data_IF_629100744672
#
_entry.id   IF_629100744672
#
_cell.length_a   1.000
_cell.length_b   1.000
_cell.length_c   1.000
_cell.angle_alpha   90.00
_cell.angle_beta   90.00
_cell.angle_gamma   90.00
#
_symmetry.space_group_name_H-M   'P 1'
#
loop_
_entity.id
_entity.type
_entity.pdbx_description
1 polymer ?
#
# COMPACT_ATOMS: atom_id res chain seq x y z
N UNK A 1 13.71 -15.68 -24.47
CA UNK A 1 14.37 -14.10 -23.96
C UNK A 1 13.57 -13.58 -23.48
N UNK A 2 14.34 -12.18 -22.84
CA UNK A 2 13.67 -11.60 -22.02
C UNK A 2 12.58 -11.33 -22.51
N UNK A 3 11.40 -10.99 -21.39
CA UNK A 3 10.41 -10.78 -21.43
C UNK A 3 10.39 -9.39 -21.72
N UNK A 4 11.20 -8.45 -20.87
CA UNK A 4 11.20 -7.28 -21.09
C UNK A 4 11.50 -6.79 -22.34
N UNK A 5 12.55 -7.64 -23.15
CA UNK A 5 13.28 -7.37 -24.07
C UNK A 5 12.59 -7.29 -25.33
N UNK A 6 11.56 -8.26 -25.78
CA UNK A 6 10.47 -8.27 -26.41
C UNK A 6 9.67 -6.86 -26.42
N UNK A 7 8.90 -6.56 -25.25
CA UNK A 7 8.39 -5.96 -24.90
C UNK A 7 8.86 -4.41 -25.52
N UNK A 8 10.06 -3.88 -24.75
CA UNK A 8 11.06 -2.94 -25.57
C UNK A 8 11.22 -2.48 -27.02
N UNK A 9 11.54 -3.73 -27.50
CA UNK A 9 11.73 -3.98 -29.30
C UNK A 9 10.30 -3.32 -29.65
N UNK A 10 9.09 -3.97 -29.24
CA UNK A 10 7.85 -3.46 -29.98
C UNK A 10 8.11 -2.07 -29.62
N UNK A 11 8.09 -1.68 -28.59
CA UNK A 11 7.57 0.25 -28.19
C UNK A 11 8.30 0.78 -28.57
N UNK A 12 9.87 0.52 -28.89
CA UNK A 12 11.04 1.18 -29.23
C UNK A 12 11.11 1.28 -31.01
N UNK A 13 10.21 0.09 -31.67
CA UNK A 13 10.32 0.45 -32.98
C UNK A 13 9.70 0.94 -33.66
N UNK A 14 9.59 1.78 -34.82
CA UNK A 14 9.83 2.94 -35.88
C UNK A 14 8.28 2.10 -36.54
N UNK A 15 8.06 1.10 -36.55
CA UNK A 15 6.78 0.29 -36.89
C UNK A 15 5.89 0.12 -35.81
N UNK A 16 6.23 0.44 -34.72
CA UNK A 16 5.26 -0.03 -33.35
C UNK A 16 3.80 -0.27 -33.91
N UNK A 17 2.96 1.14 -34.11
CA UNK A 17 1.55 1.18 -34.84
C UNK A 17 1.21 -0.50 -35.23
N UNK A 18 1.90 -0.97 -36.42
CA UNK A 18 1.90 -2.20 -36.99
C UNK A 18 2.13 -3.24 -35.93
N UNK A 19 2.74 -3.37 -35.37
CA UNK A 19 3.62 -4.43 -34.58
C UNK A 19 2.44 -4.60 -33.68
N UNK A 20 1.74 -3.20 -32.83
CA UNK A 20 1.01 -3.30 -31.60
C UNK A 20 -0.36 -4.67 -31.82
N UNK A 21 -0.88 -4.64 -32.61
CA UNK A 21 -1.95 -5.38 -32.46
C UNK A 21 -1.77 -7.03 -32.19
N UNK A 22 -0.90 -7.27 -33.29
CA UNK A 22 -0.04 -9.05 -32.86
C UNK A 22 0.56 -8.89 -31.63
N UNK A 23 1.53 -8.26 -31.36
CA UNK A 23 2.05 -8.13 -29.60
C UNK A 23 1.20 -8.43 -28.57
N UNK A 24 -0.42 -7.67 -28.67
CA UNK A 24 -1.44 -7.84 -28.29
C UNK A 24 -2.21 -9.13 -28.00
N UNK A 25 -1.91 -9.44 -29.25
CA UNK A 25 -2.70 -11.30 -28.88
C UNK A 25 -1.64 -11.83 -28.34
N UNK A 26 -0.28 -11.86 -28.23
CA UNK A 26 0.18 -12.52 -27.31
C UNK A 26 0.59 -12.46 -25.78
N UNK A 27 -0.25 -11.18 -25.47
CA UNK A 27 -0.13 -11.38 -24.08
C UNK A 27 -1.17 -11.98 -22.99
N UNK A 28 -2.22 -12.20 -23.27
CA UNK A 28 -2.53 -13.13 -22.34
C UNK A 28 -1.80 -14.35 -22.09
N UNK A 29 -1.11 -15.33 -23.35
CA UNK A 29 -0.34 -16.36 -23.37
C UNK A 29 1.31 -16.29 -22.48
N UNK A 30 1.60 -14.55 -22.33
CA UNK A 30 2.43 -14.12 -21.57
C UNK A 30 2.05 -14.48 -20.26
N UNK A 31 0.80 -14.05 -19.76
CA UNK A 31 0.42 -14.07 -18.59
C UNK A 31 0.00 -15.12 -17.47
N UNK A 32 -0.33 -15.80 -18.30
CA UNK A 32 -0.79 -17.70 -18.32
C UNK A 32 0.25 -17.96 -17.36
N UNK A 33 1.50 -18.18 -17.36
CA UNK A 33 2.82 -18.74 -16.93
C UNK A 33 2.40 -18.19 -15.45
N UNK A 34 2.40 -17.07 -15.20
CA UNK A 34 2.47 -15.96 -13.79
C UNK A 34 1.46 -16.62 -13.38
N UNK A 35 -0.08 -16.54 -13.80
CA UNK A 35 -1.15 -16.89 -13.38
C UNK A 35 -1.39 -18.41 -12.96
N UNK A 36 -0.49 -19.32 -13.51
CA UNK A 36 -0.57 -20.74 -12.86
C UNK A 36 0.95 -20.75 -11.93
N UNK A 37 2.00 -20.17 -12.41
CA UNK A 37 2.95 -20.22 -11.04
C UNK A 37 2.70 -19.55 -9.55
N UNK A 38 1.94 -18.61 -9.51
CA UNK A 38 1.18 -17.94 -8.78
C UNK A 38 0.22 -18.60 -7.98
N UNK A 39 -0.78 -19.35 -9.08
CA UNK A 39 -2.11 -20.00 -8.43
C UNK A 39 -2.71 -19.85 -7.33
N UNK A 40 -3.18 -20.08 -6.29
CA UNK A 40 -3.88 -20.22 -4.92
C UNK A 40 -2.97 -19.58 -4.13
N UNK A 41 -1.45 -19.35 -4.38
CA UNK A 41 -0.16 -18.88 -3.34
C UNK A 41 -1.21 -17.10 -3.06
N UNK A 42 -0.28 -16.57 -1.98
CA UNK A 42 -0.74 -15.41 -2.22
C UNK A 42 0.40 -14.69 -2.74
N UNK A 43 2.06 -15.26 -2.73
CA UNK A 43 2.96 -15.00 -3.55
C UNK A 43 4.07 -16.02 -4.52
N UNK A 44 4.18 -14.93 -5.16
CA UNK A 44 4.85 -15.98 -6.20
C UNK A 44 6.38 -16.72 -5.28
N UNK A 45 6.42 -16.59 -3.91
CA UNK A 45 7.64 -17.47 -3.55
C UNK A 45 7.18 -17.91 -2.78
N UNK A 46 5.55 -18.27 -2.17
CA UNK A 46 4.89 -18.70 -1.40
C UNK A 46 3.97 -18.02 -1.17
N UNK A 47 4.26 -18.56 0.57
CA UNK A 47 3.70 -17.70 1.57
C UNK A 47 3.53 -16.11 2.07
N UNK A 48 4.73 -16.42 1.95
CA UNK A 48 5.55 -14.73 2.54
C UNK A 48 6.11 -13.93 1.38
N UNK A 49 5.32 -12.74 1.61
CA UNK A 49 6.33 -11.66 0.70
C UNK A 49 7.70 -11.32 0.56
N UNK A 50 8.38 -11.77 -0.69
CA UNK A 50 10.01 -11.82 -1.17
C UNK A 50 10.32 -11.09 -2.25
N UNK A 51 11.45 -10.89 -2.40
CA UNK A 51 12.15 -9.96 -3.64
C UNK A 51 11.47 -10.00 -5.18
N UNK A 52 11.43 -11.71 -4.85
CA UNK A 52 10.61 -11.69 -6.32
C UNK A 52 8.66 -11.24 -6.67
N UNK A 53 8.43 -11.13 -5.63
CA UNK A 53 6.88 -10.50 -5.78
C UNK A 53 6.97 -8.95 -6.28
N UNK A 54 8.01 -8.58 -5.61
CA UNK A 54 8.43 -6.93 -6.42
C UNK A 54 8.59 -7.40 -7.75
N UNK A 55 9.47 -8.24 -8.29
CA UNK A 55 9.88 -8.12 -9.68
C UNK A 55 8.72 -8.65 -10.60
N UNK A 56 7.95 -9.60 -9.41
CA UNK A 56 6.49 -9.88 -10.57
C UNK A 56 5.44 -8.95 -10.84
N UNK A 57 5.55 -7.99 -9.43
CA UNK A 57 4.46 -6.74 -9.79
C UNK A 57 5.00 -6.02 -10.73
N UNK A 58 6.29 -6.06 -11.25
CA UNK A 58 6.67 -4.78 -11.98
C UNK A 58 6.81 -5.21 -12.90
N UNK A 59 6.67 -6.30 -13.61
CA UNK A 59 6.57 -7.61 -15.01
C UNK A 59 4.85 -6.88 -15.17
N UNK A 60 4.10 -7.16 -14.07
CA UNK A 60 2.83 -7.90 -14.36
C UNK A 60 2.21 -6.48 -14.41
N UNK A 61 2.61 -5.40 -13.86
CA UNK A 61 2.48 -3.15 -14.15
C UNK A 61 2.68 -3.42 -15.15
N UNK A 62 4.01 -3.68 -15.92
CA UNK A 62 4.52 -3.06 -17.07
C UNK A 62 3.28 -4.16 -17.83
N UNK A 63 2.45 -5.12 -18.29
CA UNK A 63 1.92 -5.01 -19.43
C UNK A 63 0.67 -5.06 -19.00
N UNK A 64 0.19 -4.39 -17.66
CA UNK A 64 -1.14 -4.07 -17.60
C UNK A 64 -1.20 -2.56 -18.03
N UNK A 65 -0.11 -1.85 -18.27
CA UNK A 65 0.31 -0.14 -18.65
C UNK A 65 -0.16 -0.07 -20.30
N UNK A 66 0.67 -1.53 -20.70
CA UNK A 66 0.60 -1.52 -22.15
C UNK A 66 -0.64 -2.25 -22.65
N UNK A 67 -1.33 -2.92 -22.24
CA UNK A 67 -2.88 -3.48 -22.25
C UNK A 67 -3.57 -3.62 -21.51
N UNK A 68 -4.46 -2.68 -20.59
CA UNK A 68 -5.57 -2.48 -19.78
C UNK A 68 -6.05 -3.73 -18.99
N UNK A 69 -6.62 -4.49 -20.14
CA UNK A 69 -7.13 -5.65 -19.93
C UNK A 69 -6.44 -6.83 -19.87
N UNK A 70 -4.84 -6.97 -20.14
CA UNK A 70 -4.88 -8.09 -19.80
C UNK A 70 -4.81 -9.34 -18.61
N UNK A 71 -5.44 -8.71 -17.74
CA UNK A 71 -5.26 -9.52 -16.75
C UNK A 71 -6.88 -9.83 -16.41
N UNK A 72 -7.85 -9.56 -17.34
CA UNK A 72 -9.06 -9.36 -17.20
C UNK A 72 -9.53 -11.37 -16.89
N UNK A 73 -8.72 -12.07 -17.30
CA UNK A 73 -9.06 -13.48 -17.47
C UNK A 73 -7.77 -14.10 -16.22
N UNK A 74 -7.52 -13.35 -15.59
CA UNK A 74 -6.45 -13.69 -14.40
C UNK A 74 -6.89 -13.03 -12.98
N UNK A 75 -7.33 -13.37 -12.35
CA UNK A 75 -8.20 -13.00 -11.29
C UNK A 75 -7.28 -12.63 -9.93
N UNK A 76 -6.08 -14.16 -9.82
CA UNK A 76 -5.18 -14.03 -8.81
C UNK A 76 -4.04 -13.30 -8.94
N UNK A 77 -3.77 -12.57 -10.24
CA UNK A 77 -2.71 -11.73 -10.79
C UNK A 77 -3.39 -10.29 -10.76
N UNK A 78 -4.83 -9.82 -10.98
CA UNK A 78 -5.40 -8.82 -10.27
C UNK A 78 -5.21 -8.68 -9.02
N UNK A 79 -5.89 -9.77 -7.81
CA UNK A 79 -5.70 -9.78 -6.58
C UNK A 79 -4.37 -9.41 -5.71
N UNK A 80 -3.36 -9.85 -7.03
CA UNK A 80 -1.91 -9.72 -6.60
C UNK A 80 -1.52 -7.72 -6.83
N UNK A 81 -1.74 -7.90 -7.69
CA UNK A 81 -1.94 -6.27 -8.12
C UNK A 81 -2.69 -5.06 -7.44
N UNK A 82 -3.87 -5.55 -6.63
CA UNK A 82 -4.36 -4.22 -6.10
C UNK A 82 -4.57 -4.33 -4.26
N UNK A 83 -3.21 -4.80 -4.13
CA UNK A 83 -3.10 -4.39 -2.62
C UNK A 83 -2.03 -3.53 -2.04
N UNK A 84 -1.80 -2.56 -3.04
CA UNK A 84 -1.10 -1.34 -3.07
C UNK A 84 -1.62 -0.30 -2.76
N UNK A 85 -2.19 0.21 -1.45
CA UNK A 85 -3.06 1.68 -1.31
C UNK A 85 -2.50 2.01 0.30
N UNK A 86 -1.57 2.99 0.24
CA UNK A 86 -0.73 3.27 1.04
C UNK A 86 -0.25 4.84 1.80
N UNK A 87 -1.43 5.99 1.53
CA UNK A 87 -1.04 6.94 1.50
C UNK A 87 -1.52 7.63 3.10
N UNK A 88 -2.16 7.09 3.85
CA UNK A 88 -2.99 7.62 5.20
C UNK A 88 -1.73 7.94 6.20
N UNK A 89 -0.76 6.88 6.31
CA UNK A 89 0.56 7.55 7.56
C UNK A 89 0.95 8.80 7.01
N UNK A 90 0.96 8.97 5.70
CA UNK A 90 1.59 9.98 5.06
C UNK A 90 1.26 11.29 4.90
N UNK A 91 -0.11 11.59 4.84
CA UNK A 91 -0.75 12.99 4.99
C UNK A 91 -0.79 13.22 6.97
N UNK A 92 -0.82 12.17 7.50
CA UNK A 92 -1.00 12.04 9.23
C UNK A 92 0.82 12.69 9.01
N UNK A 93 1.49 12.25 8.98
CA UNK A 93 2.76 12.57 9.77
C UNK A 93 3.18 14.06 8.86
N UNK A 94 2.78 14.52 7.57
CA UNK A 94 2.64 15.48 6.84
C UNK A 94 2.26 17.01 8.03
N UNK A 95 0.91 16.61 8.44
CA UNK A 95 0.39 17.10 8.99
C UNK A 95 0.71 17.29 10.35
N UNK A 96 1.67 16.24 10.94
CA UNK A 96 2.03 15.90 12.15
C UNK A 96 3.41 17.17 12.33
N UNK A 97 4.22 16.76 11.48
CA UNK A 97 5.23 17.79 10.75
C UNK A 97 4.87 19.02 10.45
N UNK A 98 3.74 19.47 10.43
CA UNK A 98 3.31 20.93 9.43
C UNK A 98 4.39 21.16 8.45
N UNK A 99 3.94 20.42 7.45
CA UNK A 99 4.88 20.39 6.37
C UNK A 99 3.75 20.96 5.01
N UNK A 100 4.70 22.16 4.70
CA UNK A 100 3.90 22.92 3.65
C UNK A 100 3.98 21.88 2.46
N UNK A 101 2.59 21.10 1.93
CA UNK A 101 2.43 19.85 1.25
C UNK A 101 0.95 20.79 0.37
N UNK A 102 1.08 20.08 -1.24
CA UNK A 102 -0.09 19.92 -1.61
C UNK A 102 -0.83 18.47 -2.33
N UNK A 103 -1.82 18.05 -2.40
CA UNK A 103 -2.13 16.65 -2.32
C UNK A 103 -2.76 16.78 -4.39
N UNK A 104 -2.35 16.17 -5.07
CA UNK A 104 -3.03 15.41 -6.05
C UNK A 104 -3.64 14.19 -5.88
N UNK A 105 -4.80 14.54 -5.99
CA UNK A 105 -5.30 13.13 -5.73
C UNK A 105 -5.82 12.65 -7.63
N UNK A 106 -5.96 11.40 -7.73
CA UNK A 106 -6.32 11.30 -8.75
C UNK A 106 -7.30 10.24 -8.77
N UNK A 107 -8.67 10.72 -9.60
CA UNK A 107 -9.37 10.06 -9.27
C UNK A 107 -10.37 8.56 -10.28
N UNK A 108 -10.48 7.56 -9.52
CA UNK A 108 -10.78 6.11 -10.38
C UNK A 108 -12.48 5.90 -10.65
N UNK A 109 -12.56 6.13 -12.14
CA UNK A 109 -14.18 6.26 -12.39
C UNK A 109 -14.78 5.11 -11.79
N UNK A 110 -16.14 5.28 -12.12
CA UNK A 110 -16.89 3.62 -11.24
C UNK A 110 -16.93 2.80 -12.59
N UNK A 111 -17.46 1.77 -11.82
CA UNK A 111 -17.68 0.29 -12.56
C UNK A 111 -18.70 0.45 -14.03
N UNK A 112 -18.30 -0.30 -14.86
CA UNK A 112 -17.36 -1.13 -14.83
C UNK A 112 -15.82 -0.76 -14.78
N UNK A 113 -15.45 0.60 -16.38
CA UNK A 113 -14.53 0.91 -16.48
C UNK A 113 -13.46 1.43 -15.60
N UNK A 114 -13.97 1.63 -14.26
CA UNK A 114 -12.98 2.23 -13.58
C UNK A 114 -11.27 2.94 -13.73
N UNK A 115 -11.87 3.84 -14.56
CA UNK A 115 -11.31 5.11 -15.68
C UNK A 115 -10.01 5.55 -14.45
N UNK A 116 -8.87 5.21 -15.47
CA UNK A 116 -7.76 5.11 -14.78
C UNK A 116 -6.91 7.07 -15.28
N UNK A 117 -7.43 7.59 -16.34
CA UNK A 117 -6.99 8.31 -17.35
C UNK A 117 -6.05 9.26 -16.93
N UNK A 118 -6.74 10.00 -15.81
CA UNK A 118 -5.92 11.09 -14.91
C UNK A 118 -4.21 10.07 -14.72
N UNK A 119 -4.52 9.89 -14.05
CA UNK A 119 -3.13 8.98 -13.40
C UNK A 119 -1.99 8.54 -14.92
N UNK A 120 -2.77 8.14 -15.15
CA UNK A 120 -1.99 7.18 -16.90
C UNK A 120 -1.13 8.20 -17.67
N UNK A 121 -2.29 9.55 -17.59
CA UNK A 121 -1.35 10.51 -18.58
C UNK A 121 -0.65 11.27 -17.50
N UNK A 122 -0.13 11.50 -16.52
CA UNK A 122 0.87 11.96 -15.68
C UNK A 122 1.87 11.00 -15.64
N UNK A 123 1.51 10.07 -15.02
CA UNK A 123 2.31 8.80 -14.81
C UNK A 123 4.39 8.84 -14.72
N UNK A 124 4.32 8.74 -16.29
CA UNK A 124 5.88 8.92 -17.12
C UNK A 124 6.44 10.70 -17.29
N UNK A 125 5.71 11.28 -16.43
CA UNK A 125 6.23 12.79 -17.23
C UNK A 125 6.30 13.70 -15.95
N UNK A 126 6.31 12.97 -14.69
CA UNK A 126 6.67 13.60 -13.16
C UNK A 126 8.05 13.27 -12.87
N UNK A 127 8.79 12.56 -14.30
CA UNK A 127 10.29 11.88 -13.94
C UNK A 127 10.21 10.94 -12.75
N UNK A 128 9.60 10.73 -11.86
CA UNK A 128 9.45 9.50 -10.98
C UNK A 128 10.48 8.52 -11.55
N UNK A 129 11.80 7.77 -10.90
CA UNK A 129 12.22 6.72 -11.22
C UNK A 129 11.68 5.26 -11.29
N UNK A 130 10.63 5.14 -9.96
CA UNK A 130 9.78 3.91 -10.41
C UNK A 130 8.34 4.79 -10.48
N UNK A 131 7.49 4.91 -11.48
CA UNK A 131 6.08 6.02 -11.35
C UNK A 131 5.25 4.95 -10.97
N UNK A 132 4.65 5.28 -9.82
CA UNK A 132 3.67 4.81 -9.08
C UNK A 132 2.83 5.77 -8.00
N UNK A 133 2.01 5.38 -7.24
CA UNK A 133 1.39 5.84 -6.39
C UNK A 133 1.49 5.26 -4.75
N UNK A 134 1.50 5.93 -3.70
CA UNK A 134 1.87 7.19 -3.58
C UNK A 134 3.36 7.58 -4.27
N UNK A 135 3.59 8.92 -4.49
CA UNK A 135 4.78 9.73 -5.01
C UNK A 135 4.87 11.33 -3.72
N UNK A 136 5.85 11.47 -3.52
CA UNK A 136 6.47 12.66 -3.50
C UNK A 136 7.44 13.38 -4.09
N UNK A 137 7.01 14.59 -4.50
CA UNK A 137 7.49 15.58 -5.01
C UNK A 137 8.42 16.61 -4.41
N UNK A 138 9.45 16.94 -4.03
CA UNK A 138 10.40 17.85 -3.21
C UNK A 138 11.18 18.77 -3.89
N UNK A 139 11.32 19.59 -4.74
CA UNK A 139 12.28 19.84 -4.98
C UNK A 139 12.77 19.03 -6.16
N UNK A 140 14.10 18.80 -6.13
CA UNK A 140 14.84 17.95 -6.78
C UNK A 140 14.09 16.43 -6.45
N UNK A 141 14.14 15.82 -5.03
CA UNK A 141 13.56 14.45 -4.93
C UNK A 141 12.27 14.00 -5.55
N UNK A 142 12.37 13.30 -5.83
CA UNK A 142 11.15 12.55 -6.44
C UNK A 142 11.29 11.20 -5.84
N UNK A 143 10.33 11.01 -4.53
CA UNK A 143 10.33 9.71 -4.10
C UNK A 143 9.24 8.77 -4.70
N UNK A 144 9.01 7.62 -4.73
CA UNK A 144 8.07 6.53 -4.34
C UNK A 144 8.18 5.57 -3.38
N UNK A 145 7.19 4.62 -3.03
CA UNK A 145 7.07 3.92 -2.36
C UNK A 145 6.61 4.53 -1.13
N UNK A 146 5.46 4.06 0.00
CA UNK A 146 5.06 4.64 1.09
C UNK A 146 5.94 4.66 2.35
N UNK A 147 6.71 3.84 2.36
CA UNK A 147 7.63 3.89 3.65
C UNK A 147 8.91 4.80 2.89
N UNK A 148 9.46 4.55 2.26
CA UNK A 148 10.51 5.93 1.70
C UNK A 148 9.88 7.07 1.74
N UNK A 149 8.70 7.48 1.50
CA UNK A 149 8.32 8.87 1.89
C UNK A 149 8.32 8.76 3.21
N UNK A 150 7.62 8.04 3.69
CA UNK A 150 7.66 8.47 5.34
C UNK A 150 8.86 8.34 5.94
N UNK A 151 10.12 7.96 5.62
CA UNK A 151 11.47 7.81 6.02
C UNK A 151 12.21 8.83 5.76
N UNK A 152 11.36 9.55 4.20
CA UNK A 152 12.46 11.14 3.97
C UNK A 152 11.67 12.01 4.62
N UNK A 153 10.70 11.75 4.92
CA UNK A 153 10.10 13.30 5.85
C UNK A 153 10.63 12.75 7.41
N UNK A 154 10.65 11.77 7.82
CA UNK A 154 10.75 11.51 8.87
C UNK A 154 12.15 12.25 9.24
N UNK A 155 13.58 11.95 8.49
CA UNK A 155 14.67 12.31 8.57
C UNK A 155 14.98 13.46 8.31
N UNK A 156 14.07 14.40 7.69
CA UNK A 156 13.76 15.64 7.90
C UNK A 156 13.55 16.56 9.27
N UNK A 157 12.76 15.63 9.92
CA UNK A 157 12.16 16.38 11.50
C UNK A 157 12.89 15.18 12.53
N UNK A 158 14.24 14.31 12.35
CA UNK A 158 14.55 13.97 13.49
C UNK A 158 13.47 12.57 14.21
N UNK A 159 12.59 12.24 13.36
CA UNK A 159 11.89 11.02 13.77
C UNK A 159 12.54 9.78 13.16
N UNK A 160 13.70 8.98 12.78
CA UNK A 160 14.09 7.89 12.77
C UNK A 160 14.81 8.08 14.39
N UNK A 161 14.64 6.36 14.36
CA UNK A 161 15.02 6.64 16.38
C UNK A 161 16.58 6.72 16.32
N UNK A 162 17.24 7.11 17.48
CA UNK A 162 18.24 7.67 17.90
C UNK A 162 19.06 6.67 17.88
N UNK A 163 18.84 5.68 18.94
CA UNK A 163 19.50 4.39 19.49
C UNK A 163 19.38 3.16 18.71
N UNK A 164 20.27 2.57 18.22
CA UNK A 164 20.36 1.12 17.44
C UNK A 164 18.94 0.66 18.24
N UNK A 165 18.67 -0.01 19.70
CA UNK A 165 16.96 -0.81 20.12
C UNK A 165 16.26 0.33 19.27
N UNK A 166 16.00 1.56 19.27
CA UNK A 166 14.91 2.61 18.38
C UNK A 166 14.83 2.25 16.73
N UNK A 167 15.92 1.90 16.13
CA UNK A 167 16.00 1.70 14.93
C UNK A 167 15.38 0.04 14.74
N UNK A 168 16.35 -0.83 15.42
CA UNK A 168 15.91 -2.08 15.54
C UNK A 168 14.17 -2.32 15.72
N UNK A 169 13.50 -1.79 16.32
CA UNK A 169 12.16 -1.63 16.56
C UNK A 169 10.77 -1.13 15.82
N UNK A 170 11.71 0.26 14.99
CA UNK A 170 11.56 0.52 14.42
C UNK A 170 11.51 -0.22 12.70
N UNK A 171 12.63 -0.85 12.70
CA UNK A 171 12.52 -1.28 11.42
C UNK A 171 11.67 -3.01 11.57
N UNK A 172 11.67 -3.73 12.47
CA UNK A 172 10.58 -4.76 12.55
C UNK A 172 9.19 -3.92 12.43
N UNK A 173 9.06 -3.11 12.88
CA UNK A 173 6.85 -2.86 13.41
C UNK A 173 6.96 -2.12 11.68
N UNK A 174 8.10 -1.41 11.19
CA UNK A 174 7.87 -1.52 9.83
C UNK A 174 7.20 -2.27 8.75
N UNK A 175 7.77 -3.08 8.48
CA UNK A 175 7.67 -4.79 8.26
C UNK A 175 6.49 -5.18 8.84
N UNK A 176 6.25 -5.41 9.95
CA UNK A 176 4.85 -5.94 10.39
C UNK A 176 3.70 -5.36 10.47
N UNK A 177 3.62 -4.02 9.96
CA UNK A 177 2.84 -3.16 9.49
C UNK A 177 2.28 -3.24 8.13
N UNK A 178 3.23 -3.71 7.32
CA UNK A 178 3.02 -3.69 6.17
C UNK A 178 2.58 -4.93 6.36
N UNK A 179 3.03 -6.11 6.31
CA UNK A 179 2.74 -7.09 6.16
C UNK A 179 0.78 -7.51 6.79
N UNK A 180 0.61 -6.71 7.86
CA UNK A 180 -0.53 -7.26 8.18
C UNK A 180 -1.44 -6.28 7.50
N UNK A 181 -1.13 -5.39 6.60
CA UNK A 181 -1.88 -4.39 5.81
C UNK A 181 -2.27 -5.30 4.43
N UNK A 182 -1.05 -5.87 4.39
CA UNK A 182 -1.52 -6.69 3.30
C UNK A 182 -2.24 -7.86 3.03
N UNK A 183 -2.63 -8.21 4.79
CA UNK A 183 -3.33 -9.36 4.79
C UNK A 183 -4.99 -8.93 4.76
N UNK A 184 -4.83 -7.82 5.15
CA UNK A 184 -6.24 -6.80 5.04
C UNK A 184 -6.25 -7.09 3.95
N UNK A 185 -5.93 -6.19 3.48
CA UNK A 185 -6.20 -5.94 1.42
C UNK A 185 -6.63 -7.31 0.93
N UNK A 186 -5.47 -8.42 1.08
CA UNK A 186 -6.05 -9.22 0.11
C UNK A 186 -7.50 -9.80 0.43
N UNK A 187 -7.77 -10.09 1.86
CA UNK A 187 -9.31 -10.29 2.09
C UNK A 187 -10.32 -8.91 1.86
N UNK A 188 -10.35 -7.89 1.92
CA UNK A 188 -11.05 -7.08 1.40
C UNK A 188 -11.12 -6.79 -0.08
N UNK A 189 -10.22 -7.51 -0.72
CA UNK A 189 -10.20 -7.01 -2.28
C UNK A 189 -10.71 -8.89 -3.18
N UNK A 190 -10.65 -9.44 -2.01
CA UNK A 190 -10.97 -11.20 -2.45
C UNK A 190 -12.59 -11.04 -2.90
N UNK A 191 -13.09 -11.58 -4.27
CA UNK A 191 -14.23 -11.89 -4.37
C UNK A 191 -15.07 -12.82 -3.12
N UNK A 192 -14.03 -13.61 -2.54
CA UNK A 192 -14.56 -14.55 -1.83
C UNK A 192 -14.40 -13.87 -0.33
N UNK A 193 -14.57 -12.61 -0.04
CA UNK A 193 -14.71 -11.93 1.30
C UNK A 193 -15.32 -12.41 2.02
N UNK A 194 -17.11 -12.87 2.21
CA UNK A 194 -17.64 -13.00 2.71
C UNK A 194 -17.45 -14.56 3.62
N UNK A 195 -16.63 -15.44 2.59
CA UNK A 195 -16.09 -16.45 3.24
C UNK A 195 -14.59 -16.71 4.23
N UNK A 196 -13.15 -15.54 3.85
CA UNK A 196 -12.75 -15.13 4.82
C UNK A 196 -12.77 -14.68 5.41
N UNK A 197 -13.40 -13.38 5.83
CA UNK A 197 -13.73 -12.57 6.56
C UNK A 197 -13.76 -13.64 8.01
N UNK A 198 -15.01 -14.57 8.57
CA UNK A 198 -14.44 -15.31 9.65
C UNK A 198 -13.32 -15.48 10.17
N UNK A 199 -12.58 -16.54 9.40
CA UNK A 199 -11.24 -16.23 9.60
C UNK A 199 -10.21 -15.52 9.91
N UNK A 200 -10.08 -14.49 9.05
CA UNK A 200 -9.58 -12.85 9.36
C UNK A 200 -9.63 -12.20 11.05
N UNK A 201 -10.86 -12.48 11.19
CA UNK A 201 -11.64 -12.00 12.83
C UNK A 201 -11.41 -12.91 13.66
N UNK A 202 -10.95 -14.45 13.52
CA UNK A 202 -10.23 -15.22 14.34
C UNK A 202 -9.06 -14.93 14.74
N UNK A 203 -8.19 -14.23 13.32
CA UNK A 203 -6.44 -14.09 13.50
C UNK A 203 -5.99 -12.43 14.04
N UNK A 204 -7.34 -11.71 13.69
CA UNK A 204 -6.98 -10.19 14.56
C UNK A 204 -6.44 -10.03 16.19
N UNK A 205 -7.16 -10.78 17.04
CA UNK A 205 -6.52 -10.84 18.36
C UNK A 205 -5.08 -11.58 18.38
N UNK A 206 -5.16 -12.32 17.72
CA UNK A 206 -3.28 -13.14 18.11
C UNK A 206 -2.48 -11.83 17.22
N UNK A 207 -3.03 -11.20 16.55
CA UNK A 207 -2.14 -10.16 15.23
C UNK A 207 -2.08 -8.84 16.56
N UNK A 208 -3.32 -8.47 17.34
CA UNK A 208 -3.28 -7.19 17.80
C UNK A 208 -2.32 -7.70 19.30
N UNK A 209 -2.30 -8.42 19.42
CA UNK A 209 -1.86 -9.31 21.09
C UNK A 209 0.26 -8.96 20.55
N UNK A 210 0.47 -9.46 19.14
CA UNK A 210 1.80 -8.90 18.85
C UNK A 210 1.82 -7.73 19.48
N UNK A 211 1.41 -6.58 18.37
CA UNK A 211 1.40 -5.42 18.46
C UNK A 211 1.54 -4.58 20.15
N UNK A 212 0.41 -5.37 20.77
CA UNK A 212 0.65 -5.10 22.49
C UNK A 212 0.96 -5.29 22.79
N UNK A 213 2.16 -6.90 22.91
CA UNK A 213 3.15 -7.26 23.67
C UNK A 213 4.30 -6.46 23.21
N UNK A 214 4.68 -5.73 21.98
CA UNK A 214 5.66 -4.99 21.14
C UNK A 214 5.38 -3.87 21.60
N UNK A 215 4.42 -3.17 21.95
CA UNK A 215 4.25 -1.65 22.76
C UNK A 215 4.52 -1.67 23.99
N UNK A 216 4.43 -2.61 24.77
CA UNK A 216 4.11 -3.00 26.14
C UNK A 216 3.62 -1.67 26.97
N UNK A 217 4.62 -1.08 28.00
CA UNK A 217 4.34 0.09 28.61
C UNK A 217 5.34 1.36 27.78
N UNK A 218 5.60 1.76 26.93
CA UNK A 218 6.23 2.20 25.93
C UNK A 218 5.27 3.34 25.75
N UNK A 219 5.40 4.83 25.90
CA UNK A 219 4.13 5.99 25.00
C UNK A 219 4.24 5.69 23.15
N UNK A 220 5.26 5.38 22.93
CA UNK A 220 5.53 5.03 21.48
C UNK A 220 6.00 3.85 21.07
N UNK A 221 5.86 3.23 20.05
CA UNK A 221 6.28 1.67 19.63
C UNK A 221 7.85 1.68 19.55
N UNK A 222 8.82 2.61 19.07
CA UNK A 222 10.19 2.53 19.03
C UNK A 222 11.40 3.36 20.73
N UNK A 223 9.80 3.55 21.79
CA UNK A 223 10.54 4.37 22.92
C UNK A 223 9.60 5.23 23.40
N UNK A 224 10.81 6.52 24.08
CA UNK A 224 9.78 7.73 24.38
C UNK A 224 9.18 8.42 23.45
N UNK A 225 9.91 8.72 22.41
CA UNK A 225 9.85 9.85 21.38
C UNK A 225 8.74 9.13 20.05
N UNK A 226 7.94 9.82 19.88
CA UNK A 226 7.27 9.40 18.71
C UNK A 226 7.84 9.28 17.46
N UNK A 227 7.77 8.48 16.62
CA UNK A 227 8.55 8.21 15.40
C UNK A 227 7.68 7.96 13.99
N UNK A 228 8.33 7.90 13.13
CA UNK A 228 7.10 7.67 12.04
C UNK A 228 6.83 5.89 12.09
N UNK A 229 7.18 5.49 12.50
CA UNK A 229 6.58 3.92 12.32
C UNK A 229 5.24 4.06 13.55
N UNK A 230 4.52 4.73 14.81
CA UNK A 230 3.46 5.26 15.07
C UNK A 230 2.77 5.39 14.34
N UNK A 231 2.82 6.61 13.51
CA UNK A 231 2.24 6.49 11.82
C UNK A 231 1.52 5.32 11.35
N UNK A 232 2.17 4.54 10.87
CA UNK A 232 2.19 3.57 10.44
C UNK A 232 0.99 2.33 11.45
N UNK A 233 1.40 2.01 12.66
CA UNK A 233 0.87 1.71 13.32
C UNK A 233 -0.32 2.03 13.75
N UNK A 234 -0.31 3.38 14.12
CA UNK A 234 -1.47 4.07 14.25
C UNK A 234 -3.08 3.60 12.79
N UNK A 235 -2.05 3.86 11.31
CA UNK A 235 -3.13 3.68 10.41
C UNK A 235 -3.36 1.18 10.41
N UNK A 236 -2.28 0.75 10.80
CA UNK A 236 -3.01 -0.66 11.00
C UNK A 236 -4.17 -0.65 11.63
N UNK A 237 -3.82 -0.45 13.15
CA UNK A 237 -4.75 -0.07 14.71
C UNK A 237 -6.32 0.20 13.90
N UNK A 238 -5.87 0.98 13.56
CA UNK A 238 -7.18 1.97 13.23
C UNK A 238 -8.20 1.16 12.28
N UNK A 239 -7.46 0.76 10.99
CA UNK A 239 -7.90 -0.18 10.14
C UNK A 239 -8.86 -1.68 10.79
N UNK A 240 -7.66 -1.55 11.45
CA UNK A 240 -8.53 -3.23 12.35
C UNK A 240 -9.73 -2.94 13.23
N UNK A 241 -9.83 -1.39 13.82
CA UNK A 241 -10.40 -1.02 14.83
C UNK A 241 -12.02 -0.64 13.55
N UNK A 242 -11.69 -0.22 12.55
CA UNK A 242 -12.82 -0.15 11.44
C UNK A 242 -13.80 -1.40 11.40
N UNK A 243 -12.35 -2.61 10.77
CA UNK A 243 -13.59 -3.88 10.58
C UNK A 243 -13.87 -4.27 11.70
N UNK A 244 -13.41 -4.20 12.87
CA UNK A 244 -13.64 -5.11 14.20
C UNK A 244 -14.09 -3.98 14.61
N UNK A 245 -15.10 -3.16 15.43
CA UNK A 245 -14.68 -2.04 16.05
C UNK A 245 -14.52 -2.24 17.46
N UNK A 246 -14.89 -3.57 18.59
CA UNK A 246 -14.26 -4.57 19.51
C UNK A 246 -12.89 -5.07 19.48
N UNK A 247 -12.11 -4.90 18.27
CA UNK A 247 -11.18 -5.55 18.55
C UNK A 247 -10.18 -5.35 19.42
N UNK A 248 -10.04 -3.46 20.05
CA UNK A 248 -9.29 -3.38 20.41
C UNK A 248 -9.73 -3.62 22.40
N UNK A 249 -10.79 -4.27 22.54
CA UNK A 249 -11.01 -3.76 23.81
C UNK A 249 -10.31 -5.06 24.94
N UNK A 250 -9.75 -6.08 24.50
CA UNK A 250 -8.67 -6.55 25.24
C UNK A 250 -7.46 -6.00 25.46
N UNK A 251 -7.08 -4.90 24.38
CA UNK A 251 -6.01 -4.52 24.78
C UNK A 251 -5.54 -2.60 24.80
N UNK A 252 -6.09 -2.52 26.69
CA UNK A 252 -5.79 -1.04 26.67
C UNK A 252 -4.64 -0.04 26.82
N UNK A 253 -3.23 -0.76 26.26
CA UNK A 253 -1.82 -0.39 25.77
C UNK A 253 -2.16 0.39 24.35
N UNK A 254 -2.93 -0.50 23.56
CA UNK A 254 -2.91 -0.40 22.37
C UNK A 254 -4.38 1.09 21.58
N UNK A 255 -5.19 0.83 23.02
CA UNK A 255 -6.23 1.89 23.07
C UNK A 255 -5.60 3.25 23.80
N UNK A 256 -5.19 3.18 24.58
CA UNK A 256 -4.14 4.19 24.94
C UNK A 256 -3.22 4.92 24.25
N UNK A 257 -2.44 4.14 23.33
CA UNK A 257 -1.93 4.65 22.22
C UNK A 257 -2.69 5.32 21.52
N UNK A 258 -3.83 4.58 20.70
CA UNK A 258 -4.68 5.17 19.92
C UNK A 258 -5.11 6.53 20.60
N UNK A 259 -5.63 6.56 21.24
CA UNK A 259 -5.87 8.22 21.69
C UNK A 259 -4.79 9.25 22.21
N UNK A 260 -3.62 8.52 22.44
CA UNK A 260 -2.72 9.48 22.08
C UNK A 260 -2.46 9.77 21.36
N UNK A 261 -2.51 9.27 19.97
CA UNK A 261 -2.55 9.97 18.96
C UNK A 261 -3.22 10.69 17.84
N UNK A 262 -4.37 10.73 18.39
CA UNK A 262 -5.16 10.66 17.71
C UNK A 262 -5.34 12.47 18.82
N UNK A 263 -4.84 12.55 20.32
CA UNK A 263 -4.83 13.74 20.85
C UNK A 263 -3.61 14.93 20.74
N UNK A 264 -2.71 14.10 19.95
CA UNK A 264 -1.89 15.12 19.35
C UNK A 264 -1.79 16.18 18.64
N UNK A 265 -1.73 17.61 19.20
CA UNK A 265 -2.89 18.92 18.71
C UNK A 265 -2.70 18.88 17.43
N UNK A 266 -1.56 18.59 16.70
CA UNK A 266 -1.57 18.46 15.08
C UNK A 266 -2.34 18.04 13.96
N UNK A 267 -2.59 16.63 14.84
CA UNK A 267 -3.43 15.23 14.21
C UNK A 267 -4.77 15.39 14.64
N UNK A 268 -5.56 15.84 16.11
CA UNK A 268 -6.44 16.26 16.42
C UNK A 268 -7.21 17.19 15.14
N UNK A 269 -6.10 18.00 15.17
CA UNK A 269 -6.62 19.60 14.02
C UNK A 269 -6.82 19.17 13.01
N UNK A 270 -6.03 18.29 12.22
CA UNK A 270 -6.61 17.35 11.27
C UNK A 270 -7.97 16.35 10.80
N UNK A 271 -7.66 15.95 11.82
CA UNK A 271 -8.85 14.88 12.00
C UNK A 271 -10.27 15.87 12.05
N UNK A 272 -10.31 17.11 12.89
CA UNK A 272 -11.67 17.95 12.52
C UNK A 272 -11.64 18.84 11.45
N UNK A 273 -10.37 18.89 10.05
CA UNK A 273 -10.81 19.57 9.50
C UNK A 273 -11.33 18.69 7.66
N UNK A 274 -11.72 19.70 6.92
CA UNK A 274 -12.65 18.88 5.70
C UNK A 274 -11.05 18.29 5.30
N UNK A 275 -9.87 18.60 5.34
CA UNK A 275 -8.94 17.65 4.84
C UNK A 275 -8.55 16.21 5.47
N UNK A 276 -9.31 16.06 6.06
CA UNK A 276 -9.08 14.58 6.94
C UNK A 276 -10.02 13.32 6.27
N UNK A 277 -9.82 12.04 5.31
CA UNK A 277 -11.05 11.41 4.83
C UNK A 277 -10.28 10.21 5.22
N UNK A 278 -10.77 9.21 6.26
CA UNK A 278 -10.16 8.64 6.85
C UNK A 278 -11.41 7.09 5.71
N UNK A 279 -12.30 7.57 5.04
CA UNK A 279 -12.65 6.48 4.05
C UNK A 279 -12.72 7.28 2.73
N UNK A 280 -12.59 6.46 1.35
CA UNK A 280 -13.32 5.05 1.19
C UNK A 280 -11.05 4.88 2.15
N UNK A 281 -11.42 3.38 2.48
CA UNK A 281 -10.08 2.29 2.71
C UNK A 281 -8.89 1.95 1.74
N UNK A 282 -10.09 1.28 0.97
CA UNK A 282 -9.70 0.72 -0.69
C UNK A 282 -10.44 1.51 -1.56
N UNK A 283 -9.92 1.20 -2.96
CA UNK A 283 -10.38 1.95 -3.89
C UNK A 283 -11.57 0.92 -4.41
N UNK A 284 -12.63 1.26 -5.60
CA UNK A 284 -13.78 1.37 -5.60
C UNK A 284 -13.51 -0.16 -5.94
N UNK A 285 -12.67 -1.43 -6.42
CA UNK A 285 -12.83 -2.40 -6.84
C UNK A 285 -12.72 -3.55 -5.83
N UNK A 286 -12.42 -2.67 -4.20
CA UNK A 286 -12.62 -3.55 -3.36
C UNK A 286 -13.46 -4.49 -2.30
N UNK A 287 -14.28 -5.47 -2.25
CA UNK A 287 -15.12 -5.84 -1.89
C UNK A 287 -15.80 -4.98 -0.48
N UNK A 288 -14.73 -4.69 -0.04
CA UNK A 288 -15.46 -4.27 2.19
C UNK A 288 -14.42 -2.80 1.62
N UNK A 289 -14.89 -2.22 2.35
CA UNK A 289 -14.10 -0.43 3.03
C UNK A 289 -13.63 0.20 1.37
N UNK A 290 -14.98 -0.34 0.51
CA UNK A 290 -14.46 0.91 -0.64
C UNK A 290 -15.16 2.11 -0.91
N UNK A 291 -15.96 2.54 0.01
CA UNK A 291 -16.98 3.55 0.47
C UNK A 291 -16.66 4.52 1.24
#
# INVERSE_FOLDING_TARGET
>A
MDVRLQMARICYSPDFEKLKPGYLKEIPEKMKPFSEFLGKRPWFAGDKLTYVDFLAYDVLDLYRIFDPKCLDGFPNLRDFLSRFELAHAIRLLLEYTDSSYEEKKYTMGDAPDYDRSQWLSDKFKLGLDFPNLPYLIDGAHKLTQSNAILRYIARKHNMCGETEEEKIRMDILENQAMDVRLQMARICYSPDFEKLKPGYLKEIPEILKCFSEFLGKRPWFAGDKLTYVDFLAYDVLDRNRIFEPKCLDEFPNLKDFITRFEGLKKISAYMKSSRFHPNPMFLKIAVWGNK
#
